data_IF_338891920336
#
_entry.id   IF_338891920336
#
_cell.length_a   1.000
_cell.length_b   1.000
_cell.length_c   1.000
_cell.angle_alpha   90.00
_cell.angle_beta   90.00
_cell.angle_gamma   90.00
#
_symmetry.space_group_name_H-M   'P 1'
#
loop_
_entity.id
_entity.type
_entity.pdbx_description
1 polymer ?
#
# COMPACT_ATOMS: atom_id res chain seq x y z
N UNK A 1 2.37 -35.05 24.15
CA UNK A 1 2.42 -35.15 22.56
C UNK A 1 1.73 -33.40 21.88
N UNK A 2 2.12 -32.85 21.58
CA UNK A 2 1.74 -31.59 21.21
C UNK A 2 1.57 -31.71 19.87
N UNK A 3 0.43 -31.75 19.01
CA UNK A 3 -0.05 -31.53 17.57
C UNK A 3 0.88 -30.05 17.24
N UNK A 4 1.80 -30.49 16.45
CA UNK A 4 2.73 -29.27 15.65
C UNK A 4 1.42 -29.66 13.81
N UNK A 5 1.15 -28.57 13.48
CA UNK A 5 0.64 -28.32 12.40
C UNK A 5 1.26 -28.27 11.47
N UNK A 6 1.25 -28.53 9.63
CA UNK A 6 2.21 -28.71 8.64
C UNK A 6 2.97 -27.50 8.90
N UNK A 7 4.29 -27.32 8.56
CA UNK A 7 5.24 -26.33 9.07
C UNK A 7 4.97 -25.42 7.43
N UNK A 8 4.83 -23.94 7.68
CA UNK A 8 4.87 -22.98 6.42
C UNK A 8 5.78 -21.82 6.11
N UNK A 9 6.47 -21.83 5.04
CA UNK A 9 7.88 -20.85 5.45
C UNK A 9 7.12 -19.54 5.08
N UNK A 10 7.70 -18.58 6.17
CA UNK A 10 7.15 -17.33 6.11
C UNK A 10 8.54 -16.52 6.46
N UNK A 11 8.85 -15.23 5.60
CA UNK A 11 10.01 -14.51 5.77
C UNK A 11 11.36 -15.51 5.55
N UNK A 12 11.48 -16.58 4.63
CA UNK A 12 12.48 -17.12 4.92
C UNK A 12 12.73 -18.13 5.81
N UNK A 13 12.00 -18.02 6.84
CA UNK A 13 11.85 -19.01 7.91
C UNK A 13 11.03 -20.03 7.86
N UNK A 14 11.05 -21.47 8.11
CA UNK A 14 10.21 -22.05 8.10
C UNK A 14 9.56 -22.20 9.59
N UNK A 15 8.48 -22.04 9.75
CA UNK A 15 7.32 -21.45 10.67
C UNK A 15 6.55 -22.99 10.96
N UNK A 16 6.58 -23.60 11.82
CA UNK A 16 5.25 -24.28 12.49
C UNK A 16 4.82 -23.87 13.41
N UNK A 17 3.35 -24.48 13.37
CA UNK A 17 2.27 -23.60 14.50
C UNK A 17 2.11 -24.34 15.78
N UNK A 18 2.65 -23.93 16.51
CA UNK A 18 2.58 -25.05 17.84
C UNK A 18 1.42 -24.40 18.49
N UNK A 19 0.15 -25.43 19.13
CA UNK A 19 -0.96 -24.81 20.02
C UNK A 19 -0.06 -24.85 21.23
N UNK A 20 -0.15 -23.78 21.93
CA UNK A 20 0.34 -22.96 23.26
C UNK A 20 -1.22 -22.95 24.71
N UNK A 21 -2.13 -22.67 24.13
CA UNK A 21 -3.70 -22.74 24.89
C UNK A 21 -4.16 -22.93 24.37
N UNK A 22 -5.63 -23.07 24.41
CA UNK A 22 -7.35 -22.21 24.14
C UNK A 22 -7.41 -21.68 24.63
N UNK A 23 -8.53 -20.68 24.59
CA UNK A 23 -9.37 -19.40 25.85
C UNK A 23 -10.14 -20.50 26.08
N UNK A 24 -9.95 -20.34 27.23
CA UNK A 24 -11.16 -21.18 28.02
C UNK A 24 -12.92 -20.79 28.15
N UNK A 25 -13.06 -19.54 27.38
CA UNK A 25 -14.40 -18.74 27.21
C UNK A 25 -14.99 -19.17 25.71
N UNK A 26 -13.92 -18.92 25.26
CA UNK A 26 -14.33 -19.43 23.34
C UNK A 26 -14.02 -20.36 22.39
N UNK A 27 -12.76 -21.34 23.10
CA UNK A 27 -12.11 -22.53 22.84
C UNK A 27 -11.03 -22.14 21.64
N UNK A 28 -10.77 -20.72 21.31
CA UNK A 28 -10.27 -20.02 20.18
C UNK A 28 -8.72 -20.71 20.65
N UNK A 29 -8.19 -21.56 19.75
CA UNK A 29 -6.63 -21.76 19.96
C UNK A 29 -5.48 -20.80 19.96
N UNK A 30 -4.73 -20.26 20.52
CA UNK A 30 -3.46 -19.76 20.30
C UNK A 30 -2.29 -20.12 19.93
N UNK A 31 -1.27 -19.97 19.05
CA UNK A 31 -0.61 -20.67 18.50
C UNK A 31 0.68 -19.80 18.71
N UNK A 32 1.76 -20.49 18.96
CA UNK A 32 3.49 -19.70 18.74
C UNK A 32 4.27 -20.11 17.68
N UNK A 33 5.04 -19.48 16.90
CA UNK A 33 5.63 -19.60 16.01
C UNK A 33 6.91 -20.48 16.06
N UNK A 34 7.22 -21.82 16.25
CA UNK A 34 8.54 -22.57 16.03
C UNK A 34 9.40 -22.38 14.93
N UNK A 35 10.67 -21.57 15.19
CA UNK A 35 11.70 -21.33 13.99
C UNK A 35 12.21 -22.73 13.80
N UNK A 36 12.07 -23.76 12.66
CA UNK A 36 12.84 -24.81 12.49
C UNK A 36 13.45 -25.23 11.56
N UNK A 37 14.15 -23.25 11.67
CA UNK A 37 15.09 -22.98 10.56
C UNK A 37 16.57 -23.30 11.05
N UNK A 38 16.52 -23.71 12.14
CA UNK A 38 18.17 -23.58 12.77
C UNK A 38 19.29 -25.39 11.74
N UNK A 39 18.04 -26.16 11.29
CA UNK A 39 18.82 -27.39 10.82
C UNK A 39 18.55 -27.74 10.02
N UNK A 40 17.74 -26.57 8.45
CA UNK A 40 17.92 -26.92 7.70
C UNK A 40 18.56 -25.75 6.63
N UNK A 41 19.65 -26.11 6.08
CA UNK A 41 20.43 -24.89 5.13
C UNK A 41 19.60 -25.34 3.69
N UNK A 42 18.63 -24.80 3.02
CA UNK A 42 18.69 -24.99 1.94
C UNK A 42 19.55 -24.24 1.05
N UNK A 43 20.02 -24.95 0.48
CA UNK A 43 20.84 -24.41 -0.91
C UNK A 43 20.09 -23.06 -1.12
N UNK A 44 20.32 -21.67 -1.28
CA UNK A 44 19.03 -20.85 -1.79
C UNK A 44 18.57 -20.95 -3.04
N UNK A 45 17.55 -21.33 -3.39
CA UNK A 45 16.97 -21.74 -4.69
C UNK A 45 17.09 -19.91 -5.63
N UNK A 46 16.97 -19.26 -4.77
CA UNK A 46 17.08 -17.93 -4.92
C UNK A 46 19.01 -17.34 -6.23
N UNK A 47 19.95 -17.79 -5.12
CA UNK A 47 21.80 -18.41 -5.65
C UNK A 47 21.41 -19.05 -7.09
N UNK A 48 20.88 -20.41 -7.37
CA UNK A 48 20.80 -20.94 -8.45
C UNK A 48 20.06 -20.61 -9.78
N UNK A 49 18.63 -19.59 -9.14
CA UNK A 49 18.13 -19.38 -10.39
C UNK A 49 19.15 -17.68 -10.61
N UNK A 50 19.84 -17.19 -9.47
CA UNK A 50 20.59 -15.85 -9.81
C UNK A 50 21.61 -16.47 -11.01
N UNK A 51 22.57 -17.43 -10.96
CA UNK A 51 23.27 -18.27 -11.29
C UNK A 51 22.88 -18.41 -12.99
N UNK A 52 21.84 -19.04 -12.78
CA UNK A 52 21.02 -18.88 -14.20
C UNK A 52 20.61 -18.39 -14.73
N UNK A 53 20.24 -17.01 -14.45
CA UNK A 53 19.89 -15.75 -15.25
C UNK A 53 21.05 -15.55 -15.35
N UNK A 54 22.08 -15.18 -14.85
CA UNK A 54 23.90 -14.69 -15.26
C UNK A 54 24.13 -15.77 -16.51
N UNK A 55 24.26 -16.86 -16.51
CA UNK A 55 24.35 -17.47 -17.68
C UNK A 55 23.49 -17.15 -18.97
N UNK A 56 22.06 -16.90 -18.55
CA UNK A 56 21.24 -16.46 -20.02
C UNK A 56 21.57 -15.19 -20.04
N UNK A 57 22.24 -14.56 -19.62
CA UNK A 57 22.13 -12.70 -19.60
C UNK A 57 20.69 -11.72 -18.94
N UNK A 58 20.01 -12.24 -18.13
CA UNK A 58 19.05 -11.67 -17.35
C UNK A 58 18.79 -10.89 -16.25
N UNK A 59 19.02 -10.27 -16.74
CA UNK A 59 19.57 -9.21 -15.45
C UNK A 59 18.39 -8.72 -14.82
N UNK A 60 16.97 -8.12 -15.03
CA UNK A 60 16.11 -7.62 -14.42
C UNK A 60 14.72 -8.86 -14.48
N UNK A 61 14.57 -8.58 -13.40
CA UNK A 61 12.54 -9.28 -12.99
C UNK A 61 11.63 -8.35 -13.94
N UNK A 62 10.57 -8.58 -14.38
CA UNK A 62 9.68 -7.66 -14.62
C UNK A 62 9.11 -8.21 -14.04
N UNK A 63 8.00 -7.49 -13.13
CA UNK A 63 6.40 -8.00 -12.53
C UNK A 63 5.10 -7.07 -12.89
N UNK A 64 4.36 -7.36 -14.10
CA UNK A 64 3.32 -6.70 -13.93
C UNK A 64 1.90 -6.90 -13.14
N UNK A 65 1.40 -5.25 -12.70
CA UNK A 65 0.00 -5.79 -11.74
C UNK A 65 -0.74 -4.35 -12.01
N UNK A 66 -1.87 -4.67 -11.63
CA UNK A 66 -3.19 -3.85 -11.47
C UNK A 66 -2.87 -2.42 -12.23
N UNK A 67 -2.21 -1.57 -12.01
CA UNK A 67 -1.94 -0.44 -12.04
C UNK A 67 -0.06 0.04 -12.07
N UNK A 68 0.43 -0.99 -12.03
CA UNK A 68 1.82 -0.58 -12.48
C UNK A 68 2.66 -1.95 -12.98
N UNK A 69 4.14 -1.33 -13.54
CA UNK A 69 4.88 -2.19 -14.14
C UNK A 69 6.01 -2.31 -13.01
N UNK A 70 6.57 -3.31 -12.24
CA UNK A 70 7.99 -3.12 -11.47
C UNK A 70 8.94 -3.72 -12.40
N UNK A 71 10.05 -3.23 -12.58
CA UNK A 71 11.64 -3.49 -12.64
C UNK A 71 12.22 -3.55 -11.40
N UNK A 72 12.81 -5.00 -11.03
CA UNK A 72 13.77 -5.66 -10.14
C UNK A 72 15.00 -5.79 -10.43
N UNK A 73 16.27 -5.15 -10.85
CA UNK A 73 17.12 -5.42 -10.60
C UNK A 73 17.84 -7.23 -10.04
N UNK A 74 18.30 -7.78 -10.82
CA UNK A 74 18.53 -9.09 -10.27
C UNK A 74 20.01 -8.98 -10.45
N UNK A 75 20.67 -8.79 -9.01
CA UNK A 75 21.71 -8.13 -8.66
C UNK A 75 22.78 -9.58 -9.21
N UNK A 76 23.64 -8.93 -9.85
CA UNK A 76 25.11 -9.76 -10.15
C UNK A 76 25.72 -10.39 -8.78
N UNK A 77 25.43 -10.73 -7.98
CA UNK A 77 26.06 -11.60 -7.41
C UNK A 77 27.51 -12.01 -7.80
N UNK A 78 28.33 -10.63 -8.05
CA UNK A 78 29.94 -11.47 -7.99
C UNK A 78 29.90 -12.50 -6.58
N UNK A 79 30.64 -12.89 -7.01
CA UNK A 79 30.67 -14.28 -6.68
C UNK A 79 31.43 -13.77 -5.38
N UNK A 80 32.48 -12.42 -5.22
CA UNK A 80 33.25 -11.98 -4.61
C UNK A 80 32.76 -10.66 -3.43
N UNK A 81 31.67 -10.40 -4.06
CA UNK A 81 31.05 -9.28 -3.27
C UNK A 81 30.81 -10.13 -1.69
N UNK A 82 31.11 -9.67 -1.00
CA UNK A 82 31.02 -9.55 0.76
C UNK A 82 29.03 -9.65 0.57
N UNK A 83 28.43 -11.04 1.25
CA UNK A 83 27.70 -10.80 1.35
C UNK A 83 27.20 -9.55 2.23
N UNK A 84 25.99 -8.23 1.53
CA UNK A 84 25.39 -7.50 1.74
C UNK A 84 25.43 -6.91 3.77
N UNK A 85 26.42 -6.71 4.00
CA UNK A 85 26.45 -6.53 5.93
C UNK A 85 25.32 -6.72 6.79
N UNK A 86 24.75 -7.64 6.91
CA UNK A 86 23.71 -7.90 8.16
C UNK A 86 23.16 -6.64 8.27
N UNK A 87 22.47 -6.37 7.98
CA UNK A 87 21.48 -4.80 7.40
C UNK A 87 21.88 -4.17 8.68
N UNK A 88 22.07 -3.35 9.82
CA UNK A 88 22.46 -2.69 10.61
C UNK A 88 20.72 -2.63 11.23
N UNK A 89 20.71 -2.73 13.06
CA UNK A 89 20.12 -2.62 13.74
C UNK A 89 18.83 -1.34 13.17
N UNK A 90 17.24 -1.81 12.92
CA UNK A 90 16.87 -1.20 12.40
C UNK A 90 16.25 -0.11 13.33
N UNK A 91 16.70 1.40 12.91
CA UNK A 91 16.43 2.72 13.87
C UNK A 91 15.34 2.87 14.07
N UNK A 92 14.64 3.27 15.23
CA UNK A 92 13.02 3.96 15.85
C UNK A 92 12.66 4.88 14.67
N UNK A 93 11.39 4.15 14.17
CA UNK A 93 10.67 4.72 13.16
C UNK A 93 9.75 5.98 13.82
N UNK A 94 10.55 7.26 13.08
CA UNK A 94 10.85 8.60 13.57
C UNK A 94 9.70 9.25 12.44
N UNK A 95 9.32 8.97 11.35
CA UNK A 95 8.95 9.67 10.26
C UNK A 95 8.23 8.67 9.13
N UNK A 96 7.64 9.41 8.22
CA UNK A 96 7.50 8.48 7.09
C UNK A 96 8.46 8.95 5.93
N UNK A 97 9.71 8.39 6.05
CA UNK A 97 10.01 8.19 4.73
C UNK A 97 10.02 8.05 2.72
N UNK A 98 10.52 8.62 2.18
CA UNK A 98 10.64 8.54 0.80
C UNK A 98 10.15 6.90 0.50
N UNK A 99 11.29 6.19 1.41
CA UNK A 99 11.22 4.74 0.99
C UNK A 99 9.84 4.07 1.70
N UNK A 100 8.93 4.10 2.58
CA UNK A 100 8.09 4.11 2.95
C UNK A 100 6.77 4.55 2.50
N UNK A 101 6.80 5.60 1.75
CA UNK A 101 6.29 6.19 0.69
C UNK A 101 5.74 5.67 -0.46
N UNK A 102 7.25 5.25 -1.30
CA UNK A 102 7.43 4.24 -2.49
C UNK A 102 6.69 2.86 -2.08
N UNK A 103 6.44 2.25 -1.05
CA UNK A 103 6.13 0.92 -0.71
C UNK A 103 4.78 1.19 -0.50
N UNK A 104 3.86 2.36 -0.29
CA UNK A 104 2.62 2.70 -0.04
C UNK A 104 1.93 2.94 -1.49
N UNK A 105 2.28 3.31 -2.19
CA UNK A 105 2.62 3.38 -3.30
C UNK A 105 2.37 2.43 -4.41
N UNK A 106 3.17 1.30 -4.57
CA UNK A 106 3.69 0.21 -5.15
C UNK A 106 2.51 -0.62 -4.33
N UNK A 107 2.02 -0.35 -3.07
CA UNK A 107 0.74 -1.53 -2.51
C UNK A 107 0.00 -0.77 -3.45
N UNK A 108 -0.53 0.36 -3.41
CA UNK A 108 -1.85 0.76 -3.78
C UNK A 108 -1.97 0.54 -5.19
N UNK A 109 -1.32 -0.08 -5.77
CA UNK A 109 -0.68 0.17 -7.08
C UNK A 109 -1.10 -1.31 -7.95
N UNK A 110 -0.67 -2.45 -6.69
CA UNK A 110 -0.75 -3.57 -7.36
C UNK A 110 -2.12 -4.27 -6.65
N UNK A 111 -2.95 -3.57 -6.00
CA UNK A 111 -4.23 -4.34 -5.58
C UNK A 111 -5.26 -4.14 -6.26
N UNK A 112 -5.52 -5.47 -6.62
CA UNK A 112 -6.19 -5.16 -7.59
C UNK A 112 -8.02 -5.17 -6.75
N UNK A 113 -9.30 -4.67 -7.24
CA UNK A 113 -10.30 -4.38 -6.88
C UNK A 113 -10.99 -3.43 -7.68
N UNK A 114 -12.31 -3.90 -7.72
CA UNK A 114 -13.06 -3.49 -8.71
C UNK A 114 -14.33 -2.87 -8.38
N UNK A 115 -14.66 -3.15 -6.91
CA UNK A 115 -16.17 -2.89 -5.89
C UNK A 115 -16.07 -1.71 -5.04
N UNK A 116 -16.87 -1.03 -4.62
CA UNK A 116 -16.77 0.63 -3.85
C UNK A 116 -15.95 0.59 -3.04
N UNK A 117 -15.10 1.43 -3.68
CA UNK A 117 -14.40 1.88 -2.09
C UNK A 117 -14.69 3.37 -1.33
N UNK A 118 -13.92 3.83 -0.07
CA UNK A 118 -14.36 4.14 0.88
C UNK A 118 -13.21 5.39 1.28
N UNK A 119 -13.35 6.87 1.12
CA UNK A 119 -12.18 7.08 1.81
C UNK A 119 -13.14 7.73 3.09
N UNK A 120 -11.96 7.46 4.31
CA UNK A 120 -12.28 8.01 5.64
C UNK A 120 -11.28 8.11 6.64
N UNK A 121 -11.67 9.25 7.75
CA UNK A 121 -11.31 9.87 8.54
C UNK A 121 -11.26 9.34 9.78
N UNK A 122 -10.61 9.02 10.72
CA UNK A 122 -10.25 9.69 12.13
C UNK A 122 -9.96 10.92 12.67
N UNK A 123 -10.07 11.60 14.16
CA UNK A 123 -9.91 12.40 14.43
C UNK A 123 -9.68 12.35 16.05
N UNK A 124 -8.79 12.71 16.74
CA UNK A 124 -9.16 12.84 18.68
C UNK A 124 -10.18 14.21 18.72
N UNK A 125 -11.01 13.96 19.90
CA UNK A 125 -11.43 14.94 20.60
C UNK A 125 -10.27 15.77 20.92
N UNK A 126 -10.60 17.13 21.45
CA UNK A 126 -9.86 18.33 22.22
C UNK A 126 -8.93 17.71 23.10
N UNK A 127 -9.80 16.98 24.50
CA UNK A 127 -9.38 16.44 25.31
C UNK A 127 -8.54 14.65 24.65
N UNK A 128 -7.27 14.67 24.54
CA UNK A 128 -6.69 13.32 24.02
C UNK A 128 -5.35 12.86 25.04
N UNK A 129 -4.67 11.64 24.91
CA UNK A 129 -3.42 11.42 25.55
C UNK A 129 -2.63 12.44 24.54
N UNK A 130 -1.89 13.08 25.15
CA UNK A 130 -1.36 14.22 24.41
C UNK A 130 0.28 13.23 24.97
N UNK A 131 0.73 13.78 23.78
CA UNK A 131 2.24 12.84 23.74
C UNK A 131 2.27 11.54 24.27
N UNK A 132 1.39 10.66 24.05
CA UNK A 132 1.31 8.91 24.24
C UNK A 132 1.20 8.14 23.26
N UNK A 133 1.99 7.34 22.06
CA UNK A 133 2.03 6.67 20.93
C UNK A 133 1.62 5.94 21.52
N UNK A 134 1.49 5.33 22.95
CA UNK A 134 1.26 3.81 23.16
C UNK A 134 0.21 3.54 23.25
N UNK A 135 -0.94 4.81 24.01
CA UNK A 135 -2.66 4.70 24.17
C UNK A 135 -3.30 5.16 22.44
N UNK A 136 -2.19 5.94 21.68
CA UNK A 136 -2.86 6.24 20.86
C UNK A 136 -2.90 4.87 20.01
N UNK A 137 -2.01 3.97 19.73
CA UNK A 137 -1.64 2.91 19.12
C UNK A 137 -2.80 1.64 19.83
N UNK A 138 -3.10 1.84 21.35
CA UNK A 138 -3.90 0.74 22.17
C UNK A 138 -5.33 1.40 21.32
N UNK A 139 -5.92 2.60 21.29
CA UNK A 139 -7.38 3.05 20.28
C UNK A 139 -7.30 2.64 18.97
N UNK A 140 -6.03 2.81 18.07
CA UNK A 140 -6.06 2.85 17.04
C UNK A 140 -6.45 0.97 16.71
N UNK A 141 -5.83 0.07 17.56
CA UNK A 141 -5.90 -1.03 17.66
C UNK A 141 -7.36 -1.78 17.92
N UNK A 142 -7.86 -0.95 19.20
CA UNK A 142 -9.29 -1.57 19.34
C UNK A 142 -10.53 -0.68 18.07
N UNK A 143 -9.84 -0.04 17.40
CA UNK A 143 -10.45 0.75 16.22
C UNK A 143 -10.54 -0.23 15.05
N UNK A 144 -9.59 -1.22 15.15
CA UNK A 144 -9.24 -2.20 13.48
C UNK A 144 -10.01 -3.40 13.91
N UNK A 145 -9.69 -3.96 15.60
CA UNK A 145 -10.34 -5.25 15.79
C UNK A 145 -12.33 -4.68 16.24
N UNK A 146 -12.51 -4.12 16.02
CA UNK A 146 -14.21 -3.58 16.00
C UNK A 146 -14.77 -3.64 14.14
N UNK A 147 -13.69 -2.97 13.81
CA UNK A 147 -13.51 -3.09 12.28
C UNK A 147 -13.51 -4.07 11.58
N UNK A 148 -12.68 -5.16 12.04
CA UNK A 148 -12.73 -6.56 11.26
C UNK A 148 -14.13 -7.26 11.88
N UNK A 149 -13.81 -7.08 13.04
CA UNK A 149 -15.76 -8.12 13.80
C UNK A 149 -16.85 -7.09 12.64
N UNK A 150 -17.09 -5.74 12.45
CA UNK A 150 -18.55 -5.42 11.95
C UNK A 150 -18.17 -5.50 10.41
N UNK A 151 -17.39 -5.32 9.88
CA UNK A 151 -16.81 -5.72 8.65
C UNK A 151 -15.88 -7.02 7.83
N UNK A 152 -16.32 -8.24 8.24
CA UNK A 152 -15.49 -9.10 7.89
C UNK A 152 -14.61 -9.14 6.44
N UNK A 153 -15.30 -8.79 5.75
CA UNK A 153 -15.15 -9.10 4.30
C UNK A 153 -14.07 -7.76 3.49
N UNK A 154 -14.40 -6.67 4.47
CA UNK A 154 -13.73 -5.25 4.63
C UNK A 154 -12.07 -5.10 4.60
N UNK A 155 -11.55 -4.62 3.47
CA UNK A 155 -10.31 -4.26 3.86
C UNK A 155 -10.10 -2.90 4.07
N UNK A 156 -8.98 -2.52 4.64
CA UNK A 156 -8.22 -1.01 4.63
C UNK A 156 -6.69 -0.69 4.65
N UNK A 157 -6.49 -0.03 3.79
CA UNK A 157 -4.98 0.97 4.11
C UNK A 157 -5.17 1.84 4.85
N UNK A 158 -4.66 2.08 5.86
CA UNK A 158 -4.45 3.42 6.71
C UNK A 158 -2.86 3.99 6.89
N UNK A 159 -3.37 5.41 7.20
CA UNK A 159 -1.48 6.37 7.19
C UNK A 159 -2.32 7.07 8.47
N UNK A 160 -1.50 7.19 9.48
CA UNK A 160 -1.54 8.09 10.91
C UNK A 160 -0.43 9.06 10.05
N UNK A 161 -0.95 10.80 10.43
CA UNK A 161 -0.67 11.82 10.44
C UNK A 161 -0.87 12.63 11.85
N UNK A 162 0.55 13.10 11.93
CA UNK A 162 0.63 13.93 13.24
C UNK A 162 0.05 15.11 12.60
N UNK A 163 -1.07 16.18 13.04
CA UNK A 163 -1.33 17.43 12.85
C UNK A 163 -1.75 18.14 14.24
N UNK A 164 -0.93 19.38 13.90
CA UNK A 164 -1.38 20.33 15.26
C UNK A 164 -2.48 20.60 15.13
N UNK A 165 -3.08 20.27 16.59
CA UNK A 165 -4.56 21.25 16.84
C UNK A 165 -4.67 22.64 16.81
N UNK A 166 -5.60 23.04 16.05
CA UNK A 166 -6.02 24.63 15.13
C UNK A 166 -6.89 25.26 16.48
N UNK A 167 -7.50 24.55 17.85
CA UNK A 167 -8.29 25.36 18.27
C UNK A 167 -8.47 24.42 19.64
N UNK A 168 -8.96 24.81 20.85
CA UNK A 168 -9.40 23.98 21.80
C UNK A 168 -8.06 24.30 23.13
N UNK A 169 -8.29 23.79 24.08
CA UNK A 169 -7.37 23.62 25.04
C UNK A 169 -6.20 23.02 24.90
N UNK A 170 -6.08 22.06 24.18
CA UNK A 170 -4.98 21.05 23.66
C UNK A 170 -4.52 22.14 21.95
N UNK A 171 -4.81 23.44 21.81
CA UNK A 171 -4.15 23.95 20.82
C UNK A 171 -2.66 23.53 20.71
N UNK A 172 -2.74 23.94 19.84
CA UNK A 172 -0.94 23.63 19.11
C UNK A 172 0.04 22.12 19.79
N UNK A 173 -0.60 21.43 20.35
CA UNK A 173 -0.25 19.83 20.89
C UNK A 173 -0.45 19.38 18.99
N UNK A 174 0.29 17.98 19.33
CA UNK A 174 0.12 17.02 18.03
C UNK A 174 -0.60 16.09 18.30
N UNK A 175 -2.12 16.31 17.39
CA UNK A 175 -2.97 14.55 17.55
C UNK A 175 -2.65 13.73 16.36
N UNK A 176 -2.77 12.46 16.70
CA UNK A 176 -2.68 11.32 15.53
C UNK A 176 -4.19 11.98 14.85
N UNK A 177 -4.27 11.76 13.52
CA UNK A 177 -5.13 11.31 12.60
C UNK A 177 -4.96 10.23 11.42
N UNK A 178 -5.88 9.48 11.51
CA UNK A 178 -5.76 8.75 10.52
C UNK A 178 -6.49 8.85 9.46
N UNK A 179 -6.02 8.58 8.66
CA UNK A 179 -6.07 8.09 6.41
C UNK A 179 -6.58 6.78 6.46
N UNK A 180 -8.14 6.11 5.89
CA UNK A 180 -8.22 4.90 5.54
C UNK A 180 -8.72 5.26 3.66
N UNK A 181 -8.03 4.23 3.60
CA UNK A 181 -8.85 3.64 2.16
C UNK A 181 -9.52 2.64 2.01
N UNK A 182 -10.66 2.23 2.34
CA UNK A 182 -11.25 1.27 2.63
C UNK A 182 -12.07 0.46 1.67
N UNK A 183 -11.91 -1.35 1.56
CA UNK A 183 -12.00 -1.84 0.09
C UNK A 183 -13.37 -2.34 0.68
N UNK A 184 -14.55 -2.86 0.30
CA UNK A 184 -15.82 -2.89 0.54
C UNK A 184 -15.56 -4.65 0.07
N UNK A 185 -16.91 -5.57 0.16
CA UNK A 185 -17.64 -5.99 -0.55
C UNK A 185 -18.35 -5.96 -1.49
N UNK A 186 -19.53 -4.95 -1.24
CA UNK A 186 -19.99 -4.33 -1.71
C UNK A 186 -20.27 -3.66 -2.84
N UNK A 187 -20.82 -4.05 -4.46
CA UNK A 187 -20.16 -3.67 -5.89
C UNK A 187 -21.19 -2.31 -6.10
N UNK A 188 -21.40 -1.08 -4.93
CA UNK A 188 -21.74 0.35 -5.11
C UNK A 188 -22.57 0.29 -5.56
N UNK A 189 -23.40 -0.35 -5.23
CA UNK A 189 -25.35 -0.03 -6.03
C UNK A 189 -25.22 1.14 -6.33
N UNK A 190 -25.46 1.53 -7.48
CA UNK A 190 -25.05 2.86 -8.45
C UNK A 190 -25.41 4.19 -8.29
N UNK A 191 -26.51 4.49 -6.69
CA UNK A 191 -27.23 5.27 -6.12
C UNK A 191 -25.66 5.84 -5.40
N UNK A 192 -24.90 6.72 -6.36
CA UNK A 192 -24.37 7.74 -6.29
C UNK A 192 -25.55 8.68 -5.44
N UNK A 193 -26.18 9.03 -4.34
CA UNK A 193 -26.76 10.22 -3.61
C UNK A 193 -25.80 11.03 -3.78
N UNK A 194 -26.47 12.05 -4.73
CA UNK A 194 -25.43 13.14 -4.94
C UNK A 194 -26.52 14.11 -3.98
N UNK A 195 -25.97 13.95 -2.62
CA UNK A 195 -26.42 15.11 -1.78
C UNK A 195 -26.04 16.49 -1.91
N UNK A 196 -26.39 16.82 -2.35
CA UNK A 196 -25.68 18.66 -2.80
C UNK A 196 -25.38 19.22 -1.80
N UNK A 197 -25.76 18.98 -0.36
CA UNK A 197 -25.26 19.65 1.14
C UNK A 197 -25.15 18.40 2.50
N UNK A 198 -23.32 18.70 2.42
CA UNK A 198 -23.42 18.03 4.26
C UNK A 198 -22.99 19.48 4.83
N UNK A 199 -23.27 19.65 6.14
CA UNK A 199 -22.91 20.10 7.35
C UNK A 199 -21.84 19.09 7.70
N UNK A 200 -20.78 20.33 7.41
CA UNK A 200 -19.36 19.87 8.19
C UNK A 200 -18.95 21.07 9.08
N UNK A 201 -18.52 21.20 10.19
CA UNK A 201 -18.22 22.37 10.86
C UNK A 201 -18.73 23.69 10.32
N UNK A 202 -20.03 23.26 10.59
CA UNK A 202 -21.08 24.10 10.59
C UNK A 202 -20.81 25.15 9.13
N UNK A 203 -20.60 24.15 8.32
CA UNK A 203 -20.63 24.49 6.86
C UNK A 203 -20.75 23.55 5.81
N UNK A 204 -21.75 23.97 4.80
CA UNK A 204 -21.72 23.19 3.60
C UNK A 204 -21.36 22.84 2.69
N UNK A 205 -20.90 21.81 2.74
CA UNK A 205 -20.11 21.02 1.67
C UNK A 205 -20.77 20.12 0.46
N UNK A 206 -20.46 20.31 -0.66
CA UNK A 206 -20.61 19.16 -1.52
C UNK A 206 -19.69 18.01 -1.77
N UNK A 207 -20.29 16.92 -1.49
CA UNK A 207 -19.35 15.44 -1.05
C UNK A 207 -20.30 14.70 -1.93
N UNK A 208 -19.63 13.63 -2.54
CA UNK A 208 -20.29 12.14 -3.16
C UNK A 208 -21.06 11.69 -1.57
N UNK A 209 -21.98 11.36 -1.26
CA UNK A 209 -22.42 10.27 -0.26
C UNK A 209 -22.98 9.33 -0.84
N UNK A 210 -22.88 7.68 -0.57
CA UNK A 210 -23.15 6.47 -0.98
C UNK A 210 -23.43 6.29 0.43
N UNK A 211 -25.04 5.74 0.61
CA UNK A 211 -25.70 4.91 1.87
C UNK A 211 -24.40 4.30 2.14
N UNK A 212 -23.81 3.48 1.72
CA UNK A 212 -22.55 2.43 2.72
C UNK A 212 -21.90 3.70 3.27
N UNK A 213 -21.09 4.53 2.64
CA UNK A 213 -20.07 5.65 3.11
C UNK A 213 -20.80 6.11 4.22
N UNK A 214 -22.04 6.52 4.35
CA UNK A 214 -22.92 6.82 5.49
C UNK A 214 -22.57 6.30 6.42
N UNK A 215 -23.83 5.03 6.42
CA UNK A 215 -23.82 3.70 7.37
C UNK A 215 -22.16 3.35 8.10
N UNK A 216 -21.08 3.21 7.46
CA UNK A 216 -19.82 3.47 8.26
C UNK A 216 -19.53 4.30 8.51
N UNK A 217 -19.75 5.87 8.35
CA UNK A 217 -19.44 7.01 9.28
C UNK A 217 -20.02 7.25 10.15
N UNK A 218 -21.81 6.68 10.35
CA UNK A 218 -21.99 6.59 11.39
C UNK A 218 -21.61 5.68 12.67
N UNK A 219 -21.25 4.33 12.25
CA UNK A 219 -20.45 3.42 12.80
C UNK A 219 -18.94 3.77 13.44
N UNK A 220 -18.15 4.09 12.47
CA UNK A 220 -17.14 4.83 12.67
C UNK A 220 -16.96 5.93 13.71
N UNK A 221 -17.82 7.14 13.46
CA UNK A 221 -18.12 7.58 14.88
C UNK A 221 -18.10 7.11 16.05
N UNK A 222 -19.58 6.77 16.34
CA UNK A 222 -19.78 5.67 17.51
C UNK A 222 -18.40 4.96 18.07
N UNK A 223 -17.96 4.21 16.86
CA UNK A 223 -17.01 3.24 17.82
C UNK A 223 -15.43 4.12 18.08
N UNK A 224 -15.31 5.16 17.25
CA UNK A 224 -14.01 5.94 17.62
C UNK A 224 -14.41 6.73 19.21
N UNK A 225 -15.78 7.19 18.97
CA UNK A 225 -16.03 7.84 20.27
C UNK A 225 -16.04 7.13 21.91
N UNK A 226 -16.52 5.97 21.28
CA UNK A 226 -16.52 5.12 22.76
C UNK A 226 -15.07 4.28 22.87
N UNK A 227 -14.02 4.42 22.05
CA UNK A 227 -12.80 3.88 21.59
C UNK A 227 -11.65 4.94 22.53
N UNK A 228 -12.35 5.87 22.45
CA UNK A 228 -11.53 7.32 23.33
C UNK A 228 -11.85 7.91 24.26
N UNK A 229 -13.07 6.97 24.22
CA UNK A 229 -14.14 7.99 25.82
C UNK A 229 -14.21 9.02 25.49
N UNK A 230 -14.65 9.05 25.00
CA UNK A 230 -14.70 11.42 24.58
C UNK A 230 -15.86 12.04 25.36
N UNK A 231 -15.20 12.72 26.00
CA UNK A 231 -16.74 13.48 26.74
C UNK A 231 -17.37 14.29 25.90
N UNK A 232 -16.93 14.92 25.01
CA UNK A 232 -17.16 15.77 24.22
C UNK A 232 -18.37 15.22 23.11
N UNK A 233 -19.36 15.98 22.84
CA UNK A 233 -20.62 16.40 22.39
C UNK A 233 -20.39 16.16 20.53
N UNK A 234 -19.49 17.08 19.94
CA UNK A 234 -18.87 17.53 19.08
C UNK A 234 -18.16 16.43 18.53
N UNK A 235 -17.54 16.18 19.62
CA UNK A 235 -16.34 14.64 18.80
C UNK A 235 -17.37 13.03 18.62
N UNK A 236 -18.48 12.79 18.97
CA UNK A 236 -19.65 11.99 18.60
C UNK A 236 -19.79 12.44 17.10
N UNK A 237 -20.08 13.26 16.84
CA UNK A 237 -20.44 14.37 15.68
C UNK A 237 -19.62 14.26 14.61
N UNK A 238 -18.21 14.54 14.83
CA UNK A 238 -17.23 14.98 13.80
C UNK A 238 -15.94 13.72 14.14
N UNK A 239 -15.43 13.42 14.95
CA UNK A 239 -14.81 12.42 15.47
C UNK A 239 -14.17 11.33 14.01
N UNK A 240 -15.13 11.59 13.21
CA UNK A 240 -15.06 10.12 11.83
C UNK A 240 -15.74 11.19 10.77
N UNK A 241 -14.81 11.12 9.45
CA UNK A 241 -15.41 11.47 8.22
C UNK A 241 -15.31 10.11 7.06
N UNK A 242 -16.45 9.88 6.13
CA UNK A 242 -16.43 8.90 4.89
C UNK A 242 -17.19 9.39 4.09
N UNK A 243 -16.16 9.07 2.95
CA UNK A 243 -17.25 9.29 1.68
C UNK A 243 -16.55 8.99 0.35
N UNK A 244 -17.42 8.06 -0.48
CA UNK A 244 -17.65 7.07 -1.36
C UNK A 244 -15.91 7.77 -2.51
N UNK A 245 -15.14 6.94 -2.75
CA UNK A 245 -14.33 6.70 -3.55
C UNK A 245 -14.94 6.50 -5.05
N UNK A 246 -15.06 7.31 -6.28
CA UNK A 246 -15.31 6.95 -7.38
C UNK A 246 -14.94 6.32 -7.83
N UNK A 247 -13.49 6.52 -8.32
CA UNK A 247 -12.66 5.33 -8.49
C UNK A 247 -11.20 4.99 -8.79
N UNK A 248 -10.17 4.35 -8.90
CA UNK A 248 -8.79 4.20 -8.40
C UNK A 248 -8.08 5.83 -8.61
N UNK A 249 -8.60 6.54 -9.48
CA UNK A 249 -7.51 7.79 -9.92
C UNK A 249 -8.24 8.58 -8.76
N UNK A 250 -9.50 8.88 -8.53
CA UNK A 250 -9.92 9.27 -7.09
C UNK A 250 -8.86 9.13 -6.00
N UNK A 251 -8.76 7.55 -5.55
CA UNK A 251 -8.22 6.82 -4.52
C UNK A 251 -6.44 7.39 -4.34
N UNK A 252 -6.33 7.49 -5.36
CA UNK A 252 -4.50 7.98 -6.00
C UNK A 252 -4.31 9.48 -5.45
N UNK A 253 -5.67 10.41 -5.65
CA UNK A 253 -6.16 11.72 -5.53
C UNK A 253 -5.68 11.94 -4.27
N UNK A 254 -6.72 10.91 -3.27
CA UNK A 254 -6.50 10.91 -1.90
C UNK A 254 -5.01 10.51 -0.83
N UNK A 255 -4.33 9.50 -1.65
CA UNK A 255 -3.20 8.84 -1.28
C UNK A 255 -2.34 9.71 -1.36
N UNK A 256 -2.58 10.84 -2.66
CA UNK A 256 -1.28 11.60 -3.01
C UNK A 256 -1.79 12.63 -2.13
N UNK A 257 -2.37 12.72 -2.09
CA UNK A 257 -2.70 14.09 -0.86
C UNK A 257 -1.95 13.60 0.49
N UNK A 258 -2.15 12.46 0.91
CA UNK A 258 -1.21 12.15 2.47
C UNK A 258 0.48 11.18 2.00
N UNK A 259 0.68 11.01 0.73
CA UNK A 259 1.98 10.73 0.36
C UNK A 259 2.77 12.30 0.52
N UNK A 260 2.21 13.25 -0.63
CA UNK A 260 2.83 14.58 -0.65
C UNK A 260 3.10 15.09 0.96
N UNK A 261 2.62 14.96 1.42
CA UNK A 261 3.31 15.67 3.16
C UNK A 261 4.17 14.94 3.20
N UNK A 262 5.54 14.85 3.47
CA UNK A 262 6.51 15.10 3.62
C UNK A 262 6.82 15.80 4.91
N UNK A 263 6.39 14.77 6.29
CA UNK A 263 6.56 15.61 7.72
C UNK A 263 8.21 15.38 7.98
N UNK A 264 8.48 16.54 8.41
CA UNK A 264 9.53 16.17 8.88
C UNK A 264 9.29 15.99 10.79
N UNK A 265 8.42 15.20 10.69
CA UNK A 265 7.83 14.82 11.78
C UNK A 265 9.09 13.57 12.63
N UNK A 266 10.08 14.02 13.45
CA UNK A 266 10.95 12.75 13.92
C UNK A 266 10.17 12.32 15.40
N UNK A 267 9.53 12.39 15.52
CA UNK A 267 8.01 11.63 16.68
C UNK A 267 8.49 9.99 16.31
N UNK A 268 9.09 8.83 17.40
CA UNK A 268 9.29 8.28 17.65
C UNK A 268 7.97 6.92 17.97
N UNK A 269 6.85 7.62 16.88
CA UNK A 269 5.88 6.96 17.06
C UNK A 269 5.11 5.84 16.85
N UNK A 270 6.64 5.20 15.67
CA UNK A 270 6.00 3.63 15.17
C UNK A 270 5.64 3.58 14.05
N UNK A 271 4.89 2.52 13.67
CA UNK A 271 4.43 2.47 12.25
C UNK A 271 3.48 3.69 11.40
N UNK A 272 3.88 3.99 10.23
CA UNK A 272 3.04 5.32 10.49
C UNK A 272 1.85 4.91 9.14
N UNK A 273 1.74 3.87 8.70
CA UNK A 273 0.95 2.68 7.38
C UNK A 273 0.87 1.82 7.66
N UNK A 274 -0.34 0.75 7.50
CA UNK A 274 -0.97 -0.20 7.37
C UNK A 274 -1.89 -0.55 6.47
N UNK A 275 -1.67 -2.34 6.93
CA UNK A 275 -3.32 -2.61 5.83
C UNK A 275 -3.77 -3.45 6.84
N UNK A 276 -5.14 -3.39 7.09
CA UNK A 276 -6.26 -4.28 7.32
C UNK A 276 -6.96 -5.26 6.37
N UNK A 277 -6.74 -6.58 6.84
CA UNK A 277 -7.48 -7.57 5.98
C UNK A 277 -6.36 -8.18 4.93
N UNK A 278 -7.06 -9.51 4.02
CA UNK A 278 -5.86 -9.64 3.12
C UNK A 278 -6.35 -8.94 1.57
N UNK A 279 -5.35 -9.31 0.58
CA UNK A 279 -5.72 -7.95 -0.71
C UNK A 279 -5.33 -8.89 -1.78
N UNK A 280 -5.84 -8.59 -2.40
CA UNK A 280 -4.84 -9.59 -3.90
C UNK A 280 -4.04 -8.09 -4.62
N UNK A 281 -2.61 -8.67 -4.62
CA UNK A 281 -1.79 -7.95 -4.85
C UNK A 281 -0.96 -8.60 -5.87
N UNK A 282 -1.15 -9.91 -6.15
CA UNK A 282 0.17 -11.06 -7.30
C UNK A 282 -0.24 -10.24 -8.25
N UNK A 283 1.04 -10.10 -8.82
CA UNK A 283 1.53 -9.60 -10.14
C UNK A 283 0.71 -10.58 -11.15
N UNK A 284 -0.34 -10.54 -12.63
CA UNK A 284 -0.46 -11.07 -13.41
C UNK A 284 0.33 -11.66 -14.44
N UNK A 285 1.72 -10.80 -14.13
CA UNK A 285 2.62 -11.82 -15.30
C UNK A 285 3.86 -11.63 -14.42
N UNK A 286 5.04 -12.21 -14.53
CA UNK A 286 6.38 -12.17 -14.38
C UNK A 286 7.06 -12.86 -15.11
N UNK A 287 7.99 -11.90 -15.64
CA UNK A 287 9.06 -12.50 -16.61
C UNK A 287 10.94 -11.75 -16.31
N UNK A 288 11.26 -12.06 -17.50
CA UNK A 288 13.15 -11.04 -17.17
C UNK A 288 12.98 -10.94 -18.53
N UNK A 289 14.13 -9.64 -18.17
CA UNK A 289 14.49 -9.20 -19.40
C UNK A 289 16.02 -9.24 -19.25
N UNK A 290 16.64 -9.01 -20.44
CA UNK A 290 18.35 -8.50 -20.52
C UNK A 290 18.85 -6.59 -20.38
N UNK A 291 19.97 -6.95 -20.08
CA UNK A 291 19.95 -5.31 -19.88
C UNK A 291 20.06 -4.47 -21.22
N UNK A 292 19.83 -5.06 -22.62
CA UNK A 292 19.55 -4.28 -23.49
C UNK A 292 18.00 -4.24 -23.82
N UNK A 293 16.99 -5.32 -23.30
CA UNK A 293 15.90 -4.70 -23.43
C UNK A 293 15.30 -3.98 -22.19
N UNK A 294 16.08 -3.99 -21.31
CA UNK A 294 15.36 -3.07 -20.12
C UNK A 294 16.22 -1.53 -20.77
N UNK A 295 17.18 -1.43 -21.15
CA UNK A 295 17.48 0.19 -21.57
C UNK A 295 16.40 0.26 -22.47
N UNK A 296 16.15 -0.61 -23.43
CA UNK A 296 15.30 0.07 -24.86
C UNK A 296 13.45 0.10 -23.79
N UNK A 297 12.96 -0.45 -22.85
CA UNK A 297 12.38 -0.50 -22.29
C UNK A 297 12.33 1.01 -21.63
N UNK A 298 12.92 1.39 -20.59
CA UNK A 298 13.47 2.72 -20.72
C UNK A 298 13.03 3.78 -21.49
N UNK A 299 13.99 3.55 -22.32
CA UNK A 299 13.59 4.98 -23.41
C UNK A 299 12.32 4.54 -23.94
N UNK A 300 11.31 3.94 -24.45
CA UNK A 300 10.41 4.37 -24.66
C UNK A 300 8.79 4.56 -23.80
N UNK A 301 9.43 4.29 -22.53
CA UNK A 301 8.63 4.66 -21.47
C UNK A 301 9.06 6.39 -21.65
N UNK A 302 10.34 6.64 -21.70
CA UNK A 302 10.49 8.36 -21.67
C UNK A 302 10.21 8.57 -22.35
N UNK A 303 9.85 8.44 -23.81
CA UNK A 303 9.21 8.60 -25.30
C UNK A 303 7.87 9.11 -24.54
N UNK A 304 7.13 8.23 -24.11
CA UNK A 304 5.94 8.32 -23.88
C UNK A 304 5.42 9.26 -22.56
N UNK A 305 6.35 9.32 -21.67
CA UNK A 305 6.56 10.42 -20.43
C UNK A 305 6.31 11.79 -21.29
N UNK A 306 7.60 11.80 -21.68
CA UNK A 306 7.59 13.18 -22.47
C UNK A 306 6.21 13.47 -23.50
N UNK A 307 5.74 12.90 -23.75
CA UNK A 307 4.57 13.13 -25.11
C UNK A 307 3.51 13.75 -24.58
N UNK A 308 3.22 13.37 -22.81
CA UNK A 308 2.16 13.65 -22.19
C UNK A 308 2.28 14.79 -21.61
N UNK A 309 1.34 15.61 -22.23
CA UNK A 309 1.32 17.23 -21.72
C UNK A 309 0.71 16.90 -20.18
N UNK A 310 1.21 17.97 -19.09
CA UNK A 310 0.46 18.08 -17.61
C UNK A 310 -0.84 18.02 -17.52
N UNK A 311 -1.40 17.11 -16.94
CA UNK A 311 -2.60 18.08 -16.68
C UNK A 311 -2.88 18.56 -15.51
N UNK A 312 -1.92 19.49 -15.00
CA UNK A 312 -1.73 20.20 -13.77
C UNK A 312 -0.66 20.64 -14.05
N UNK A 313 -0.82 22.72 -14.44
CA UNK A 313 0.21 23.19 -14.22
C UNK A 313 1.43 23.57 -13.47
N UNK A 314 1.00 23.17 -12.12
CA UNK A 314 1.94 22.73 -11.18
C UNK A 314 3.20 21.73 -10.70
N UNK A 315 2.94 20.66 -11.76
CA UNK A 315 3.73 19.34 -11.93
C UNK A 315 4.80 19.99 -12.72
N UNK A 316 6.47 20.01 -12.04
CA UNK A 316 6.85 19.92 -12.95
C UNK A 316 7.12 18.13 -13.89
N UNK A 317 6.68 18.32 -15.34
CA UNK A 317 6.86 17.00 -16.09
C UNK A 317 7.89 16.54 -16.48
N UNK A 318 8.71 17.25 -16.16
CA UNK A 318 10.32 16.67 -16.10
C UNK A 318 10.73 16.57 -15.26
N UNK A 319 10.10 16.00 -14.17
CA UNK A 319 11.06 15.41 -13.20
C UNK A 319 10.81 13.99 -12.89
N UNK A 320 9.59 13.23 -13.22
CA UNK A 320 10.29 12.04 -13.53
C UNK A 320 10.62 11.36 -14.61
N UNK A 321 10.68 12.01 -15.85
CA UNK A 321 11.34 12.19 -16.34
C UNK A 321 13.00 11.94 -16.78
N UNK A 322 13.28 13.18 -15.87
CA UNK A 322 14.69 13.33 -15.51
C UNK A 322 14.92 12.41 -14.36
N UNK A 323 14.15 12.18 -13.17
CA UNK A 323 14.93 10.93 -12.48
C UNK A 323 14.90 9.67 -13.16
N UNK A 324 14.54 9.18 -14.32
CA UNK A 324 14.42 8.07 -14.99
C UNK A 324 15.34 8.00 -16.06
N UNK A 325 15.84 9.62 -16.48
CA UNK A 325 17.44 9.66 -17.07
C UNK A 325 18.67 9.35 -16.04
N UNK A 326 18.22 10.08 -15.01
CA UNK A 326 19.51 10.08 -13.90
C UNK A 326 19.74 8.68 -13.18
N UNK A 327 18.37 7.81 -13.00
CA UNK A 327 18.51 6.61 -12.88
C UNK A 327 19.21 5.78 -13.33
N UNK A 328 20.71 5.15 -12.31
CA UNK A 328 21.35 3.89 -13.04
C UNK A 328 20.64 2.81 -13.96
N UNK A 329 21.54 2.22 -15.10
CA UNK A 329 20.86 1.04 -15.62
C UNK A 329 20.93 -0.09 -14.56
N UNK A 330 21.81 -0.12 -13.42
CA UNK A 330 22.39 -0.85 -12.20
C UNK A 330 20.85 -1.35 -11.03
N UNK A 331 20.05 0.25 -11.74
CA UNK A 331 18.61 0.64 -10.58
C UNK A 331 17.56 -0.38 -11.31
N UNK A 332 16.54 -1.24 -10.54
CA UNK A 332 15.22 -1.57 -11.30
C UNK A 332 14.37 -0.22 -11.05
N UNK A 333 12.97 -0.33 -11.82
CA UNK A 333 12.39 1.11 -11.75
C UNK A 333 10.73 0.38 -11.69
N UNK A 334 10.27 1.28 -11.18
CA UNK A 334 8.82 0.96 -10.99
C UNK A 334 7.90 2.22 -11.99
N UNK A 335 7.02 1.74 -12.87
CA UNK A 335 6.41 2.65 -13.83
C UNK A 335 4.60 2.68 -13.51
N UNK A 336 4.12 3.33 -12.96
CA UNK A 336 2.87 4.04 -12.32
C UNK A 336 1.64 4.12 -13.67
N UNK A 337 0.82 3.49 -13.83
CA UNK A 337 -0.71 3.71 -14.68
C UNK A 337 0.09 2.49 -15.78
N UNK A 338 0.82 1.97 -15.29
CA UNK A 338 0.96 1.21 -16.70
C UNK A 338 0.95 -0.39 -16.36
N UNK A 339 0.02 -0.81 -16.39
CA UNK A 339 -0.70 -2.03 -15.29
C UNK A 339 -1.08 -2.99 -16.70
N UNK A 340 -1.44 -4.32 -16.29
CA UNK A 340 -2.31 -5.41 -17.09
C UNK A 340 -3.71 -4.75 -17.70
N UNK A 341 -4.52 -3.96 -16.91
CA UNK A 341 -5.75 -3.16 -17.47
C UNK A 341 -6.84 -4.32 -16.90
N UNK A 342 -6.70 -5.26 -16.21
CA UNK A 342 -7.45 -6.27 -15.90
C UNK A 342 -8.93 -6.15 -15.25
N UNK A 343 -8.77 -4.55 -14.90
CA UNK A 343 -9.96 -3.55 -13.90
C UNK A 343 -10.64 -2.81 -14.52
N UNK A 344 -9.92 -2.48 -15.49
CA UNK A 344 -11.07 -1.24 -16.29
C UNK A 344 -12.08 -1.34 -17.10
N UNK A 345 -13.47 -1.33 -16.46
CA UNK A 345 -14.84 -1.40 -17.04
C UNK A 345 -14.78 -0.14 -17.60
N UNK A 346 -13.87 0.91 -17.23
CA UNK A 346 -13.62 2.05 -18.15
C UNK A 346 -12.81 1.78 -19.30
N UNK A 347 -12.98 2.33 -20.60
CA UNK A 347 -12.82 2.83 -21.72
C UNK A 347 -11.14 2.34 -22.19
N UNK A 348 -10.50 1.81 -21.58
CA UNK A 348 -8.77 2.14 -21.65
C UNK A 348 -8.27 0.67 -22.36
N UNK A 349 -8.41 -0.15 -23.10
CA UNK A 349 -8.24 -0.74 -24.47
C UNK A 349 -6.88 0.12 -24.47
N UNK A 350 -6.65 0.88 -25.08
CA UNK A 350 -5.28 1.72 -24.99
C UNK A 350 -4.42 1.27 -24.05
N UNK A 351 -4.07 1.12 -22.64
CA UNK A 351 -3.31 1.46 -21.69
C UNK A 351 -3.15 -0.48 -21.53
N UNK A 352 -3.50 -1.23 -21.48
CA UNK A 352 -3.18 -2.72 -21.92
C UNK A 352 -2.51 -2.94 -23.15
N UNK A 353 -2.84 -2.56 -24.56
CA UNK A 353 -2.27 -2.24 -25.47
C UNK A 353 -1.04 -1.83 -25.16
N UNK A 354 -1.06 -0.18 -24.60
CA UNK A 354 0.82 0.54 -24.70
C UNK A 354 0.98 -0.62 -23.76
N UNK A 355 1.51 -1.12 -22.90
CA UNK A 355 2.28 -2.08 -22.19
C UNK A 355 2.56 -3.16 -23.29
N UNK A 356 1.71 -3.78 -23.40
CA UNK A 356 2.00 -4.59 -24.04
C UNK A 356 3.10 -4.30 -25.87
N UNK A 357 2.31 -3.47 -26.20
CA UNK A 357 3.16 -2.76 -27.61
C UNK A 357 4.39 -2.23 -26.80
N UNK A 358 4.65 -1.64 -25.72
CA UNK A 358 6.00 -1.41 -25.64
C UNK A 358 7.05 -2.63 -25.52
N UNK A 359 6.32 -3.48 -24.63
CA UNK A 359 7.01 -5.02 -24.71
C UNK A 359 7.42 -5.55 -25.71
N UNK A 360 6.16 -5.85 -27.13
CA UNK A 360 6.81 -5.80 -28.16
C UNK A 360 7.44 -5.59 -28.86
N UNK A 361 7.75 -3.99 -29.34
CA UNK A 361 8.10 -3.29 -29.66
C UNK A 361 10.00 -3.75 -29.12
N UNK A 362 10.34 -3.62 -27.40
CA UNK A 362 11.62 -4.27 -27.24
C UNK A 362 12.00 -4.98 -27.64
N UNK A 363 11.07 -6.31 -27.30
CA UNK A 363 11.70 -7.88 -28.43
C UNK A 363 12.29 -7.85 -29.92
N UNK A 364 11.11 -6.76 -30.47
CA UNK A 364 11.56 -6.77 -31.67
C UNK A 364 13.08 -5.76 -31.86
N UNK A 365 13.21 -4.55 -31.47
CA UNK A 365 14.48 -3.71 -31.47
C UNK A 365 15.54 -4.36 -30.87
N UNK A 366 15.12 -5.17 -29.75
CA UNK A 366 16.09 -5.90 -29.12
C UNK A 366 16.83 -7.33 -29.83
N UNK A 367 15.79 -8.03 -31.03
CA UNK A 367 15.69 -9.11 -31.72
C UNK A 367 15.79 -11.19 -30.89
N UNK A 368 15.38 -10.61 -29.55
CA UNK A 368 15.13 -11.58 -28.03
C UNK A 368 13.89 -11.75 -27.90
N UNK A 369 13.15 -12.82 -27.24
CA UNK A 369 11.92 -12.57 -26.77
C UNK A 369 12.16 -12.44 -25.57
N UNK A 370 10.77 -11.95 -24.96
CA UNK A 370 11.05 -11.32 -23.80
C UNK A 370 10.47 -13.00 -22.77
N UNK A 371 11.32 -13.59 -22.07
CA UNK A 371 11.47 -14.60 -21.29
C UNK A 371 10.22 -14.45 -19.64
N UNK A 372 9.08 -15.34 -20.19
CA UNK A 372 8.00 -15.44 -19.14
C UNK A 372 7.83 -16.47 -18.28
N UNK A 373 7.91 -16.37 -17.29
CA UNK A 373 7.84 -17.48 -16.03
C UNK A 373 6.70 -18.30 -16.19
N UNK A 374 6.51 -19.42 -16.69
CA UNK A 374 5.39 -20.13 -16.70
C UNK A 374 4.87 -20.53 -15.29
N UNK A 375 3.34 -19.84 -15.17
CA UNK A 375 2.58 -19.77 -13.97
C UNK A 375 2.45 -21.47 -13.10
#
# INVERSE_FOLDING_TARGET
DAQIETPVWVDGRLLAKRLLARDPLTSVAYFDAVDLTPGLVPEKSEDIRANANEALGLHYEISIHADMVKLKALTLTNAHSQPPAVGGIRGEIVGFSNASRKRLLEFMASVRYDKQMIFATLTYPDLFPVDDPETWKRHFEAFRRRFERAYPNWRAVWRMELKRRKSGEYAGFLAPHWHFIIFTDNDGGKADVWVEQFESYGKLENRTVSNLSSVFEMWALQAWSEIVNSPDERHRSHGAFAVAVRNRRHAYKYIGKYVAKEENDTHAIGRRWGKIGKFDNAPSRRGTLTRRQYAEFKRQVRKLLAARKPAIKKRDPEAFHNRMKRQKISQGCTVFGLGDGLLSGETNEDWTRLLYRILRNVAEVTGEPIYWLRE
#
